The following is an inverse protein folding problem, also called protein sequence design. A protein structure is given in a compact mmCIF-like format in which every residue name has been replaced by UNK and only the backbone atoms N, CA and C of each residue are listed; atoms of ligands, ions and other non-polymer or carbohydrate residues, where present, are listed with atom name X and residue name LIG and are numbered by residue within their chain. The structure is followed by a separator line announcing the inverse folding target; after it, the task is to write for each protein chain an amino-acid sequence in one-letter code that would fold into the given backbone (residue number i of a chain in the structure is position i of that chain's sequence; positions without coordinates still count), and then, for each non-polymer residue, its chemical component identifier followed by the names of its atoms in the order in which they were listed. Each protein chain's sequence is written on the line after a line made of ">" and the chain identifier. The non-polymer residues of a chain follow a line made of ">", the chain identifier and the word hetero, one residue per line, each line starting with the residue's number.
data_IF_765060259099
#
_entry.id   IF_765060259099
#
_cell.length_a   1.000
_cell.length_b   1.000
_cell.length_c   1.000
_cell.angle_alpha   90.00
_cell.angle_beta   90.00
_cell.angle_gamma   90.00
#
_symmetry.space_group_name_H-M   'P 1'
#
loop_
_entity.id
_entity.type
_entity.pdbx_description
1 polymer ?
#
# COMPACT_ATOMS: atom_id res chain seq x y z
N UNK A 1 19.47 14.11 -7.42
CA UNK A 1 19.11 14.84 -8.41
C UNK A 1 17.88 13.69 -8.51
N UNK A 2 16.38 14.14 -8.93
CA UNK A 2 15.42 13.41 -8.80
C UNK A 2 15.03 13.34 -9.94
N UNK A 3 14.60 11.92 -10.17
CA UNK A 3 14.72 11.58 -11.38
C UNK A 3 13.34 10.41 -11.61
N UNK A 4 12.67 9.85 -12.34
CA UNK A 4 11.17 9.44 -12.81
C UNK A 4 11.63 7.73 -12.49
N UNK A 5 10.91 6.69 -11.44
CA UNK A 5 11.14 5.49 -11.46
C UNK A 5 11.45 4.93 -12.77
N UNK A 6 10.42 4.85 -13.64
CA UNK A 6 11.00 4.16 -14.69
C UNK A 6 12.79 4.44 -15.71
N UNK A 7 12.68 5.50 -15.30
CA UNK A 7 14.56 6.16 -16.28
C UNK A 7 15.45 5.66 -15.35
N UNK A 8 14.83 5.88 -13.70
CA UNK A 8 15.74 5.03 -12.97
C UNK A 8 16.61 3.47 -13.02
N UNK A 9 15.49 2.95 -13.02
CA UNK A 9 15.02 1.61 -13.43
C UNK A 9 16.52 0.95 -14.94
N UNK A 10 15.78 1.78 -15.98
CA UNK A 10 16.80 1.56 -17.41
C UNK A 10 18.10 2.31 -16.80
N UNK A 11 18.06 2.89 -16.41
CA UNK A 11 19.91 3.19 -16.08
C UNK A 11 20.65 2.33 -15.46
N UNK A 12 19.82 2.26 -13.82
CA UNK A 12 20.62 1.07 -13.32
C UNK A 12 20.73 -0.23 -14.20
N UNK A 13 20.18 -0.66 -14.99
CA UNK A 13 20.36 -2.23 -16.00
C UNK A 13 21.59 -2.40 -15.81
N UNK A 14 22.23 -1.42 -16.51
CA UNK A 14 23.75 -1.18 -16.62
C UNK A 14 24.69 -1.99 -15.68
N UNK A 15 24.34 -1.95 -14.51
CA UNK A 15 24.99 -3.26 -13.32
C UNK A 15 24.28 -4.68 -13.35
N UNK A 16 22.77 -5.17 -14.25
CA UNK A 16 22.46 -6.12 -13.75
C UNK A 16 23.49 -6.75 -15.06
N UNK A 17 23.63 -6.20 -16.36
CA UNK A 17 24.35 -6.72 -17.58
C UNK A 17 25.30 -6.84 -17.12
N UNK A 18 26.57 -6.20 -16.07
CA UNK A 18 27.73 -6.51 -15.84
C UNK A 18 28.54 -5.48 -16.93
N UNK A 19 28.10 -4.22 -16.93
CA UNK A 19 28.45 -3.07 -17.61
C UNK A 19 28.38 -1.94 -16.33
N UNK A 20 29.62 -0.73 -16.89
CA UNK A 20 29.37 0.44 -16.00
C UNK A 20 28.18 0.78 -15.61
N UNK A 21 28.16 1.08 -14.06
CA UNK A 21 26.52 1.68 -13.51
C UNK A 21 26.66 2.76 -13.95
N UNK A 22 25.87 3.30 -14.80
CA UNK A 22 25.98 4.76 -14.73
C UNK A 22 24.81 5.97 -13.24
N UNK A 23 24.00 5.27 -12.64
CA UNK A 23 23.04 6.29 -12.16
C UNK A 23 23.11 4.97 -10.75
N UNK A 24 23.61 5.20 -9.49
CA UNK A 24 23.08 4.78 -8.33
C UNK A 24 21.91 5.16 -7.71
N UNK A 25 20.84 4.11 -7.28
CA UNK A 25 19.45 4.61 -6.98
C UNK A 25 19.78 4.49 -5.34
N UNK A 26 18.86 5.48 -4.83
CA UNK A 26 18.97 5.61 -3.44
C UNK A 26 17.28 4.92 -2.92
N UNK A 27 17.14 4.81 -1.87
CA UNK A 27 15.73 4.28 -1.26
C UNK A 27 15.45 5.42 -0.64
N UNK A 28 13.90 5.42 -1.67
CA UNK A 28 13.10 6.33 -1.13
C UNK A 28 12.40 6.85 0.14
N UNK A 29 12.01 7.91 0.59
CA UNK A 29 12.12 8.59 1.53
C UNK A 29 10.61 7.66 1.93
N UNK A 30 9.24 7.20 1.02
CA UNK A 30 8.45 6.91 1.81
C UNK A 30 8.70 5.35 2.30
N UNK A 31 9.79 4.68 2.00
CA UNK A 31 10.17 3.75 2.32
C UNK A 31 11.88 3.22 3.09
N UNK A 32 11.83 4.71 3.95
CA UNK A 32 12.82 4.85 4.85
C UNK A 32 12.70 3.75 5.85
N UNK A 33 13.95 3.86 6.66
CA UNK A 33 14.18 2.72 7.67
C UNK A 33 13.30 3.40 9.04
N UNK A 34 13.07 4.62 9.21
CA UNK A 34 12.00 5.27 9.62
C UNK A 34 10.93 4.88 10.07
N UNK A 35 10.34 4.74 8.41
CA UNK A 35 8.51 4.27 8.27
C UNK A 35 9.16 2.95 8.08
N UNK A 36 9.84 1.89 7.71
CA UNK A 36 9.64 0.88 8.43
C UNK A 36 9.69 0.01 9.42
N UNK A 37 10.29 0.86 10.42
CA UNK A 37 9.90 0.82 11.89
C UNK A 37 8.76 1.22 11.99
N UNK A 38 7.98 2.65 11.92
CA UNK A 38 6.72 2.35 12.33
C UNK A 38 5.89 1.58 11.58
N UNK A 39 6.38 1.14 10.77
CA UNK A 39 4.57 -0.21 10.21
C UNK A 39 5.27 -1.37 10.89
N UNK A 40 6.47 -1.88 11.44
CA UNK A 40 6.92 -2.89 12.20
C UNK A 40 6.28 -3.06 13.73
N UNK A 41 6.03 -1.49 14.44
CA UNK A 41 5.20 -0.66 15.20
C UNK A 41 3.74 -1.34 15.37
N UNK A 42 3.36 -0.74 14.62
CA UNK A 42 1.75 -0.23 14.30
C UNK A 42 1.45 0.01 12.94
N UNK A 43 0.93 -0.88 11.86
CA UNK A 43 0.99 -0.31 10.48
C UNK A 43 -0.68 0.26 10.39
N UNK A 44 -1.17 0.30 11.26
CA UNK A 44 -2.98 1.32 11.35
C UNK A 44 -2.51 2.76 11.39
N UNK A 45 -1.96 3.25 12.39
CA UNK A 45 -1.35 4.89 12.60
C UNK A 45 -0.26 5.11 11.41
N UNK A 46 -0.23 4.84 10.24
CA UNK A 46 0.23 5.51 9.07
C UNK A 46 -0.89 5.98 8.23
N UNK A 47 -0.08 6.97 7.23
CA UNK A 47 -0.99 7.61 6.43
C UNK A 47 -0.12 6.90 5.48
N UNK A 48 -0.68 5.98 4.49
CA UNK A 48 0.37 5.55 3.45
C UNK A 48 -0.02 6.22 2.62
N UNK A 49 -1.00 6.97 2.32
CA UNK A 49 -0.90 7.63 0.83
C UNK A 49 0.05 9.25 1.18
N UNK A 50 -0.06 9.13 2.46
CA UNK A 50 0.70 10.69 2.80
C UNK A 50 2.17 10.68 2.34
N UNK A 51 2.48 9.11 2.42
CA UNK A 51 4.09 8.49 2.28
C UNK A 51 4.27 8.58 0.84
N UNK A 52 3.26 7.83 -0.05
CA UNK A 52 3.17 7.76 -1.42
C UNK A 52 1.79 7.07 -2.04
N UNK A 53 0.75 8.04 -2.79
CA UNK A 53 -0.09 7.81 -3.15
C UNK A 53 -0.32 5.81 -3.95
N UNK A 54 0.69 5.30 -4.34
CA UNK A 54 0.84 4.08 -4.33
C UNK A 54 1.87 2.97 -3.98
N UNK A 55 1.79 3.50 -2.93
CA UNK A 55 2.75 2.82 -1.89
C UNK A 55 2.84 1.19 -2.15
N UNK A 56 2.22 0.20 -1.98
CA UNK A 56 2.82 -1.11 -2.48
C UNK A 56 3.57 -1.18 -3.95
N UNK A 57 2.47 -0.83 -4.98
CA UNK A 57 3.17 -0.61 -6.00
C UNK A 57 4.72 0.02 -6.03
N UNK A 58 4.76 0.91 -5.44
CA UNK A 58 6.25 1.70 -5.32
C UNK A 58 6.98 0.70 -4.89
N UNK A 59 6.93 -0.29 -3.68
CA UNK A 59 7.46 -1.20 -2.95
C UNK A 59 7.98 -2.06 -3.58
N UNK A 60 6.84 -2.32 -4.24
CA UNK A 60 7.24 -3.74 -5.27
C UNK A 60 8.66 -3.18 -6.79
N UNK A 61 8.38 -2.59 -6.75
CA UNK A 61 9.45 -1.52 -8.62
C UNK A 61 10.63 -1.71 -7.25
N UNK A 62 10.71 -0.83 -6.19
CA UNK A 62 12.05 -1.17 -5.25
C UNK A 62 12.56 -2.30 -5.18
N UNK A 63 11.71 -3.36 -4.48
CA UNK A 63 11.86 -4.59 -4.03
C UNK A 63 12.89 -5.58 -4.96
N UNK A 64 11.89 -4.93 -6.53
CA UNK A 64 12.90 -5.55 -7.53
C UNK A 64 14.34 -5.27 -7.96
N UNK A 65 14.46 -4.12 -7.64
CA UNK A 65 15.83 -3.66 -7.76
C UNK A 65 16.94 -3.47 -6.47
N UNK A 66 16.10 -3.57 -5.35
CA UNK A 66 16.85 -3.68 -3.95
C UNK A 66 16.44 -5.43 -3.09
N UNK A 67 17.13 -6.44 -3.11
CA UNK A 67 16.76 -7.39 -2.73
C UNK A 67 17.07 -7.32 -0.78
N UNK A 68 15.83 -7.21 -0.49
CA UNK A 68 15.66 -6.36 1.17
C UNK A 68 14.60 -7.26 1.37
N UNK A 69 14.77 -8.53 2.01
CA UNK A 69 14.20 -10.24 2.32
C UNK A 69 13.25 -8.99 3.63
N UNK A 70 13.97 -8.61 4.56
CA UNK A 70 13.53 -8.33 5.97
C UNK A 70 11.84 -6.92 5.43
N UNK A 71 12.38 -6.46 4.91
CA UNK A 71 11.39 -4.95 4.19
C UNK A 71 9.87 -6.41 3.20
N UNK A 72 10.12 -6.84 2.50
CA UNK A 72 9.19 -8.22 2.38
C UNK A 72 8.29 -8.41 3.12
N UNK A 73 8.67 -8.96 4.34
CA UNK A 73 8.42 -9.72 5.47
C UNK A 73 6.75 -8.16 6.39
N UNK A 74 7.84 -7.10 6.65
CA UNK A 74 7.31 -6.42 6.80
C UNK A 74 5.91 -5.43 6.13
N UNK A 75 6.09 -5.21 4.49
CA UNK A 75 5.33 -4.78 3.88
C UNK A 75 4.24 -6.07 3.69
N UNK A 76 4.32 -7.10 4.14
CA UNK A 76 2.95 -8.11 3.58
C UNK A 76 2.54 -8.40 5.08
N UNK A 77 3.04 -8.30 5.91
CA UNK A 77 2.44 -8.27 7.34
C UNK A 77 1.47 -6.85 7.92
N UNK A 78 1.99 -5.98 7.33
CA UNK A 78 1.22 -4.14 7.09
C UNK A 78 0.09 -4.68 6.37
N UNK A 79 0.44 -5.31 5.04
CA UNK A 79 -0.63 -5.21 4.37
C UNK A 79 -2.26 -6.50 4.91
N UNK A 80 -1.67 -7.42 5.00
CA UNK A 80 -2.55 -8.74 6.19
C UNK A 80 -3.22 -7.76 7.30
N UNK A 81 -2.43 -6.88 7.86
CA UNK A 81 -3.17 -6.21 9.24
C UNK A 81 -3.99 -5.71 8.75
N UNK A 82 -3.49 -4.60 7.80
CA UNK A 82 -4.70 -3.58 7.08
C UNK A 82 -5.89 -3.95 6.28
N UNK A 83 -5.65 -4.93 5.62
CA UNK A 83 -6.61 -5.43 5.28
C UNK A 83 -7.82 -6.13 5.71
N UNK A 84 -7.22 -6.33 7.09
CA UNK A 84 -8.56 -7.31 8.08
C UNK A 84 -9.21 -5.64 8.38
N UNK A 85 -8.80 -5.03 8.15
CA UNK A 85 -9.71 -3.13 9.15
C UNK A 85 -9.94 -2.93 7.71
N UNK A 86 -9.31 -2.84 6.64
CA UNK A 86 -10.39 -2.74 5.32
C UNK A 86 -11.69 -3.40 5.52
N UNK A 87 -11.51 -4.67 5.89
CA UNK A 87 -12.71 -5.57 5.77
C UNK A 87 -13.72 -5.41 6.35
N UNK A 88 -13.49 -4.98 7.80
CA UNK A 88 -13.99 -4.67 9.04
C UNK A 88 -14.69 -3.07 8.29
N UNK A 89 -13.88 -1.91 8.33
CA UNK A 89 -14.96 -1.10 7.60
C UNK A 89 -15.82 -1.08 6.44
N UNK A 90 -15.23 -2.03 5.74
CA UNK A 90 -16.51 -2.24 4.48
C UNK A 90 -17.35 -2.75 4.99
N UNK A 91 -17.51 -3.64 5.22
CA UNK A 91 -19.08 -4.44 5.81
C UNK A 91 -19.59 -3.43 7.16
N UNK A 92 -19.32 -2.63 7.98
CA UNK A 92 -20.20 -1.95 8.75
C UNK A 92 -20.39 -0.54 8.58
N UNK A 93 -22.02 -0.53 8.32
CA UNK A 93 -21.99 1.07 7.90
C UNK A 93 -21.82 2.19 8.27
N UNK A 94 -21.75 1.88 9.85
CA UNK A 94 -20.74 3.23 10.65
C UNK A 94 -19.43 2.97 10.59
N UNK A 95 -18.71 2.06 9.97
CA UNK A 95 -17.36 2.24 9.53
C UNK A 95 -16.75 3.60 8.96
N UNK A 96 -17.67 4.05 8.72
CA UNK A 96 -16.84 5.64 7.91
C UNK A 96 -17.57 6.73 9.07
N UNK A 97 -17.96 6.46 10.28
CA UNK A 97 -18.02 7.76 11.01
C UNK A 97 -16.85 7.38 12.14
N UNK A 98 -15.89 8.63 12.68
CA UNK A 98 -15.02 8.83 13.37
C UNK A 98 -13.90 8.60 13.03
N UNK A 99 -12.64 7.37 13.66
CA UNK A 99 -11.61 7.30 13.85
C UNK A 99 -11.34 6.48 11.98
N UNK A 100 -12.18 5.92 11.80
CA UNK A 100 -12.36 5.12 10.76
C UNK A 100 -12.58 6.00 9.34
N UNK A 101 -12.92 7.32 8.98
CA UNK A 101 -12.60 8.53 8.43
C UNK A 101 -10.76 8.86 8.06
N UNK A 102 -10.26 8.73 9.18
CA UNK A 102 -8.83 8.81 8.98
C UNK A 102 -8.15 8.02 8.62
N UNK A 103 -8.29 6.48 9.15
CA UNK A 103 -8.00 5.14 8.31
C UNK A 103 -8.48 5.28 6.94
N UNK A 104 -9.73 5.42 6.64
CA UNK A 104 -9.94 5.33 5.35
C UNK A 104 -9.57 6.16 4.03
N UNK A 105 -9.38 7.77 5.00
CA UNK A 105 -8.39 8.68 3.81
C UNK A 105 -6.76 8.70 3.98
N UNK A 106 -6.19 7.83 4.44
CA UNK A 106 -4.83 6.98 4.53
C UNK A 106 -4.61 5.91 3.76
N UNK A 107 -5.49 5.30 3.08
CA UNK A 107 -5.44 4.41 2.44
C UNK A 107 -4.46 4.76 0.77
N UNK A 108 -3.57 3.27 0.61
CA UNK A 108 -2.76 3.83 -0.82
C UNK A 108 -4.27 3.26 -1.76
N UNK A 109 -3.87 3.56 -3.12
CA UNK A 109 -4.64 2.95 -4.35
C UNK A 109 -4.80 1.92 -4.20
N UNK A 110 -4.37 0.62 -4.13
CA UNK A 110 -4.48 -0.66 -3.65
C UNK A 110 -5.27 -1.02 -2.34
N UNK A 111 -4.48 -0.17 -1.42
CA UNK A 111 -5.69 -0.63 -0.75
C UNK A 111 -7.31 -0.07 -1.14
N UNK A 112 -7.23 1.21 -1.36
CA UNK A 112 -8.71 1.90 -1.56
C UNK A 112 -9.44 0.69 -2.89
N UNK A 113 -8.50 0.67 -3.81
CA UNK A 113 -9.48 -0.75 -4.77
C UNK A 113 -10.14 -1.94 -4.00
N UNK A 114 -9.13 -2.24 -3.12
CA UNK A 114 -9.93 -3.50 -2.14
C UNK A 114 -10.67 -3.13 -1.25
N UNK A 115 -10.75 -1.88 -0.83
CA UNK A 115 -11.94 -1.39 0.08
C UNK A 115 -13.46 -1.40 -0.74
N UNK A 116 -13.21 -0.84 -1.69
CA UNK A 116 -14.32 -0.53 -3.03
C UNK A 116 -14.69 -2.02 -3.28
N UNK A 117 -13.93 -2.76 -3.63
CA UNK A 117 -14.26 -4.52 -4.08
C UNK A 117 -15.35 -5.05 -2.82
N UNK A 118 -14.29 -5.23 -1.49
CA UNK A 118 -15.02 -5.38 -0.33
C UNK A 118 -16.75 -4.76 0.16
N UNK A 119 -16.70 -3.49 0.28
CA UNK A 119 -17.85 -2.54 -0.07
C UNK A 119 -18.57 -3.05 -0.82
N UNK A 120 -19.01 -3.17 -2.02
CA UNK A 120 -19.56 -3.47 -3.14
C UNK A 120 -20.42 -4.64 -2.44
N UNK A 121 -19.08 -5.52 -2.66
CA UNK A 121 -19.71 -7.46 -2.33
C UNK A 121 -20.59 -7.30 -0.58
N UNK A 122 -20.02 -6.28 -0.16
CA UNK A 122 -20.83 -7.14 0.85
C UNK A 122 -22.20 -6.05 0.76
N UNK A 123 -22.75 -4.46 0.36
CA UNK A 123 -23.83 -3.86 -0.50
C UNK A 123 -24.53 -5.00 -1.18
N UNK A 124 -23.94 -5.28 -2.11
CA UNK A 124 -24.88 -6.73 -2.51
C UNK A 124 -24.87 -7.85 -1.96
N UNK A 125 -24.24 -8.12 -1.13
CA UNK A 125 -24.87 -9.85 -0.32
C UNK A 125 -26.09 -9.17 0.92
N UNK A 126 -26.08 -8.47 1.43
CA UNK A 126 -27.33 -7.64 2.20
C UNK A 126 -28.53 -7.55 0.86
N UNK A 127 -28.50 -6.77 -0.54
CA UNK A 127 -29.41 -7.00 -1.44
C UNK A 127 -30.32 -8.35 -1.92
N UNK A 128 -28.85 -9.29 -1.63
CA UNK A 128 -29.65 -10.86 -2.27
C UNK A 128 -29.99 -11.39 -1.00
N UNK A 129 -29.30 -10.45 0.10
CA UNK A 129 -30.39 -11.87 1.47
C UNK A 129 -31.73 -11.02 2.29
N UNK A 130 -31.86 -9.69 1.30
CA UNK A 130 -33.09 -9.69 1.32
C UNK A 130 -33.13 -7.97 2.68
N UNK A 131 -32.39 -8.07 3.42
CA UNK A 131 -31.78 -7.19 4.33
C UNK A 131 -31.93 -5.48 3.67
N UNK A 132 -31.51 -5.37 2.09
CA UNK A 132 -31.26 -4.28 1.73
C UNK A 132 -32.35 -4.28 0.41
N UNK A 133 -32.98 -3.19 -0.15
CA UNK A 133 -33.52 -3.04 -0.92
C UNK A 133 -32.80 -2.32 -2.04
N UNK A 134 -32.65 -2.82 -3.53
CA UNK A 134 -32.31 -2.51 -4.51
C UNK A 134 -32.90 -0.99 -4.64
N UNK A 135 -32.52 0.18 -4.37
CA UNK A 135 -32.83 1.66 -4.55
C UNK A 135 -32.99 1.69 -6.33
#
# INVERSE_FOLDING_TARGET
>A
MDLPLWLGEMLSIGARLGTSRLVTLDMPDALSERVMNALKADPRTLDLRALAPHFYNLSERILELFEEEEMVDVLTDTFKKRAAEIADHAHNSRGAVGDGVDFLRGLDETERQLFRAAHDRAKEMRIWSGEARRK
#
